data_IF_639007392112
#
_entry.id   IF_639007392112
#
_cell.length_a   1.000
_cell.length_b   1.000
_cell.length_c   1.000
_cell.angle_alpha   90.00
_cell.angle_beta   90.00
_cell.angle_gamma   90.00
#
_symmetry.space_group_name_H-M   'P 1'
#
loop_
_entity.id
_entity.type
_entity.pdbx_description
1 polymer ?
#
# COMPACT_ATOMS: atom_id res chain seq x y z
N UNK A 1 9.14 -69.19 16.62
CA UNK A 1 7.88 -68.20 17.05
C UNK A 1 8.24 -67.45 17.69
N UNK A 2 8.76 -65.87 17.07
CA UNK A 2 9.18 -64.54 18.36
C UNK A 2 9.38 -63.49 17.28
N UNK A 3 8.44 -63.24 16.58
CA UNK A 3 8.68 -62.19 15.04
C UNK A 3 7.11 -61.21 15.45
N UNK A 4 6.18 -61.83 16.04
CA UNK A 4 4.60 -61.15 16.11
C UNK A 4 4.52 -60.36 17.46
N UNK A 5 5.67 -60.09 18.27
CA UNK A 5 4.98 -59.65 19.72
C UNK A 5 5.63 -58.01 19.52
N UNK A 6 6.62 -57.35 18.49
CA UNK A 6 6.89 -56.00 18.44
C UNK A 6 5.89 -55.22 18.17
N UNK A 7 4.70 -55.52 17.48
CA UNK A 7 4.02 -54.81 16.91
C UNK A 7 2.73 -54.38 17.57
N UNK A 8 2.92 -55.07 18.62
CA UNK A 8 1.56 -54.83 19.44
C UNK A 8 1.99 -53.39 20.79
N UNK A 9 3.75 -53.33 21.19
CA UNK A 9 3.66 -52.40 21.89
C UNK A 9 4.20 -50.63 21.60
N UNK A 10 4.05 -50.33 20.30
CA UNK A 10 3.97 -49.20 19.71
C UNK A 10 2.85 -48.43 19.86
N UNK A 11 1.32 -49.22 20.60
CA UNK A 11 0.01 -48.18 20.43
C UNK A 11 -0.31 -47.77 22.02
N UNK A 12 0.84 -47.70 23.05
CA UNK A 12 0.36 -47.28 24.43
C UNK A 12 0.95 -46.72 25.05
N UNK A 13 1.48 -45.34 24.09
CA UNK A 13 2.83 -44.63 25.29
C UNK A 13 2.47 -43.29 24.95
N UNK A 14 1.90 -42.73 24.39
CA UNK A 14 1.35 -40.97 23.84
C UNK A 14 0.20 -40.85 24.11
N UNK A 15 -0.14 -40.74 25.76
CA UNK A 15 -0.82 -39.79 26.53
C UNK A 15 -2.07 -38.85 25.70
N UNK A 16 -2.96 -39.36 26.67
CA UNK A 16 -4.32 -38.42 26.40
C UNK A 16 -3.86 -36.94 27.15
N UNK A 17 -4.59 -35.67 26.06
CA UNK A 17 -4.94 -35.09 26.30
C UNK A 17 -5.76 -34.39 25.16
N UNK A 18 -7.11 -33.99 25.17
CA UNK A 18 -7.51 -32.45 24.31
C UNK A 18 -7.72 -32.57 22.74
N UNK A 19 -9.88 -32.71 23.00
CA UNK A 19 -10.51 -32.17 22.17
C UNK A 19 -10.06 -32.28 20.84
N UNK A 20 -11.94 -32.91 19.94
CA UNK A 20 -12.74 -32.10 19.31
C UNK A 20 -12.62 -30.90 19.24
N UNK A 21 -11.56 -30.21 18.64
CA UNK A 21 -12.01 -28.71 17.62
C UNK A 21 -10.78 -29.07 16.46
N UNK A 22 -11.83 -28.92 15.33
CA UNK A 22 -11.09 -28.54 14.24
C UNK A 22 -10.84 -27.13 14.20
N UNK A 23 -9.48 -27.22 14.03
CA UNK A 23 -9.07 -26.04 13.77
C UNK A 23 -8.69 -25.33 12.46
N UNK A 24 -9.86 -24.35 12.09
CA UNK A 24 -9.00 -23.53 11.00
C UNK A 24 -8.27 -22.36 11.09
N UNK A 25 -7.32 -23.18 11.59
CA UNK A 25 -6.04 -22.06 12.24
C UNK A 25 -4.94 -21.83 11.26
N UNK A 26 -5.16 -21.26 9.85
CA UNK A 26 -4.10 -20.84 9.27
C UNK A 26 -2.72 -20.46 10.07
N UNK A 27 -1.60 -21.35 10.35
CA UNK A 27 -0.94 -21.52 10.74
C UNK A 27 0.12 -20.86 9.69
N UNK A 28 0.63 -19.40 9.66
CA UNK A 28 1.38 -18.25 8.85
C UNK A 28 2.33 -18.81 8.60
N UNK A 29 2.85 -19.91 7.85
CA UNK A 29 3.99 -20.70 7.48
C UNK A 29 5.32 -19.48 7.08
N UNK A 30 6.03 -19.08 7.80
CA UNK A 30 6.92 -18.24 7.51
C UNK A 30 8.15 -18.93 6.31
N UNK A 31 8.82 -18.28 5.73
CA UNK A 31 10.06 -18.83 4.45
C UNK A 31 10.50 -19.32 6.02
N UNK A 32 11.43 -20.20 5.35
CA UNK A 32 12.85 -21.68 6.34
C UNK A 32 13.52 -19.99 7.36
N UNK A 33 13.36 -19.13 6.29
CA UNK A 33 14.83 -17.83 6.54
C UNK A 33 14.45 -16.73 7.55
N UNK A 34 12.87 -16.85 7.68
CA UNK A 34 12.35 -16.15 8.67
C UNK A 34 11.18 -16.55 9.77
N UNK A 35 11.79 -16.04 10.93
CA UNK A 35 11.31 -16.19 11.72
C UNK A 35 9.36 -15.60 11.91
N UNK A 36 8.98 -16.05 12.48
CA UNK A 36 7.58 -15.38 12.74
C UNK A 36 8.06 -14.60 14.22
N UNK A 37 7.53 -13.12 14.63
CA UNK A 37 7.86 -12.26 15.07
C UNK A 37 6.87 -11.58 16.18
N UNK A 38 6.33 -11.37 16.86
CA UNK A 38 5.23 -11.04 17.83
C UNK A 38 5.47 -9.71 17.78
N UNK A 39 4.40 -8.45 17.45
CA UNK A 39 3.99 -7.14 17.20
C UNK A 39 3.50 -6.80 18.53
N UNK A 40 3.94 -5.41 18.64
CA UNK A 40 3.36 -5.28 19.58
C UNK A 40 1.98 -4.46 19.25
N UNK A 41 1.83 -3.93 18.04
CA UNK A 41 0.85 -3.45 16.89
C UNK A 41 0.63 -4.00 15.62
N UNK A 42 -0.57 -4.14 15.46
CA UNK A 42 -0.90 -5.14 14.21
C UNK A 42 -0.33 -3.90 12.70
N UNK A 43 0.31 -4.14 12.05
CA UNK A 43 1.12 -3.55 11.14
C UNK A 43 0.14 -2.94 10.23
N UNK A 44 -0.77 -3.61 9.88
CA UNK A 44 -2.07 -2.89 8.57
C UNK A 44 -2.91 -1.87 9.35
N UNK A 45 -2.67 -1.91 10.87
CA UNK A 45 -3.87 -0.87 11.58
C UNK A 45 -2.76 0.48 12.03
N UNK A 46 -1.53 0.54 12.03
CA UNK A 46 -0.82 1.86 11.92
C UNK A 46 -0.24 1.99 10.78
N UNK A 47 -0.64 1.21 9.44
CA UNK A 47 0.38 2.09 8.20
C UNK A 47 -0.86 2.41 7.26
N UNK A 48 -0.68 2.98 6.60
CA UNK A 48 -1.50 3.91 4.96
C UNK A 48 -0.88 3.94 3.93
N UNK A 49 -1.41 3.59 2.95
CA UNK A 49 -1.38 3.00 1.53
C UNK A 49 -1.33 4.50 0.63
N UNK A 50 -0.94 5.59 0.71
CA UNK A 50 -1.63 6.82 -0.12
C UNK A 50 -1.56 7.09 -1.67
N UNK A 51 -0.55 5.97 -1.97
CA UNK A 51 -0.41 5.73 -3.88
C UNK A 51 -1.62 5.06 -4.19
N UNK A 52 -2.62 4.14 -3.88
CA UNK A 52 -3.89 3.87 -3.89
C UNK A 52 -4.66 2.96 -2.55
N UNK A 53 -5.73 3.86 -2.81
CA UNK A 53 -7.08 4.39 -1.87
C UNK A 53 -7.48 2.59 -1.74
N UNK A 54 -7.43 2.05 -2.74
CA UNK A 54 -8.30 1.01 -2.99
C UNK A 54 -7.40 0.10 -2.79
N UNK A 55 -6.37 -0.17 -2.39
CA UNK A 55 -5.49 -0.99 -1.48
C UNK A 55 -5.57 -1.92 -0.55
N UNK A 56 -5.22 -3.09 -0.98
CA UNK A 56 -5.70 -3.92 0.37
C UNK A 56 -4.47 -4.15 1.35
N UNK A 57 -4.25 -4.14 2.76
CA UNK A 57 -3.55 -4.36 3.34
C UNK A 57 -3.45 -5.71 3.91
N UNK A 58 -2.34 -6.35 4.12
CA UNK A 58 -2.15 -7.91 4.68
C UNK A 58 -1.05 -7.97 5.53
N UNK A 59 -0.90 -7.73 6.97
CA UNK A 59 -0.08 -7.85 7.77
C UNK A 59 1.16 -8.81 7.76
N UNK A 60 2.51 -8.62 7.66
CA UNK A 60 3.16 -9.16 7.47
C UNK A 60 3.92 -9.65 8.84
N UNK A 61 3.87 -10.91 9.42
CA UNK A 61 5.07 -11.05 10.82
C UNK A 61 5.93 -11.80 10.75
N UNK A 62 6.33 -12.70 9.30
CA UNK A 62 7.55 -12.87 8.99
C UNK A 62 8.54 -11.85 8.73
N UNK A 63 10.04 -12.29 9.67
CA UNK A 63 11.21 -11.94 9.84
C UNK A 63 10.81 -10.41 10.82
N UNK A 64 9.99 -9.44 10.34
CA UNK A 64 9.62 -8.05 10.49
C UNK A 64 8.02 -7.93 10.85
N UNK A 65 7.52 -7.13 11.36
CA UNK A 65 6.32 -6.25 11.75
C UNK A 65 6.20 -5.19 10.95
N UNK A 66 5.69 -6.03 9.09
CA UNK A 66 5.34 -5.01 7.97
C UNK A 66 4.03 -5.18 7.02
N UNK A 67 3.29 -4.12 6.86
CA UNK A 67 2.28 -3.76 6.37
C UNK A 67 2.60 -4.49 4.88
N UNK A 68 2.28 -5.32 4.05
CA UNK A 68 1.74 -5.68 2.75
C UNK A 68 0.85 -5.11 2.11
N UNK A 69 0.80 -4.26 0.93
CA UNK A 69 -0.14 -3.85 -0.01
C UNK A 69 -0.64 -4.25 -1.02
N UNK A 70 -1.39 -4.54 -1.73
CA UNK A 70 -2.31 -5.44 -2.25
C UNK A 70 -3.35 -4.52 -3.21
N UNK A 71 -3.07 -4.64 -4.15
CA UNK A 71 -4.69 -4.12 -5.20
C UNK A 71 -5.25 -5.33 -5.53
N UNK A 72 -6.62 -4.77 -6.03
CA UNK A 72 -7.36 -5.99 -6.25
C UNK A 72 -6.99 -7.17 -7.73
N UNK A 73 -6.15 -6.63 -8.14
CA UNK A 73 -5.35 -7.60 -9.31
C UNK A 73 -4.19 -9.08 -8.55
N UNK A 74 -4.48 -8.54 -7.06
CA UNK A 74 -3.14 -9.91 -6.55
C UNK A 74 -2.24 -8.99 -6.52
N UNK A 75 -1.50 -8.40 -7.12
CA UNK A 75 -0.46 -7.48 -7.74
C UNK A 75 0.47 -6.66 -6.09
N UNK A 76 1.23 -6.27 -5.85
CA UNK A 76 1.54 -5.48 -4.97
C UNK A 76 1.30 -3.43 -5.06
N UNK A 77 0.77 -3.26 -4.39
CA UNK A 77 0.25 -2.25 -5.00
C UNK A 77 1.66 -1.16 -4.56
N UNK A 78 1.80 -0.20 -4.99
CA UNK A 78 3.11 0.88 -4.94
C UNK A 78 1.98 2.06 -3.85
N UNK A 79 2.69 1.76 -2.26
CA UNK A 79 2.46 2.83 -1.92
C UNK A 79 3.00 3.91 -1.14
N UNK A 80 4.73 4.37 -2.16
CA UNK A 80 5.66 5.37 -1.87
C UNK A 80 4.69 6.81 -2.91
N UNK A 81 3.86 6.24 -3.32
CA UNK A 81 2.88 7.49 -4.48
C UNK A 81 1.55 8.33 -3.48
N UNK A 82 2.69 8.79 -2.09
CA UNK A 82 1.47 9.34 -2.11
C UNK A 82 1.66 11.06 -2.45
N UNK A 83 0.97 11.44 -3.63
CA UNK A 83 0.98 12.64 -4.35
C UNK A 83 -0.14 12.71 -5.42
N UNK A 84 -1.10 13.44 -5.68
CA UNK A 84 -2.18 13.30 -6.31
C UNK A 84 -1.39 13.58 -7.44
N UNK A 85 -0.42 13.39 -8.20
CA UNK A 85 0.64 13.64 -9.04
C UNK A 85 0.51 12.46 -9.76
N UNK A 86 -0.01 12.36 -11.04
CA UNK A 86 0.59 11.20 -12.08
C UNK A 86 1.79 10.24 -12.20
N UNK A 87 1.74 9.07 -12.43
CA UNK A 87 2.84 8.57 -12.61
C UNK A 87 3.96 9.23 -13.21
N UNK A 88 5.24 8.81 -12.85
CA UNK A 88 6.84 9.57 -13.50
C UNK A 88 6.83 11.18 -12.74
N UNK A 89 5.53 11.86 -11.89
CA UNK A 89 5.96 12.86 -11.38
C UNK A 89 5.82 13.24 -9.49
N UNK A 90 6.86 13.46 -8.92
CA UNK A 90 6.51 14.17 -7.81
C UNK A 90 6.28 15.36 -7.27
N UNK A 91 5.25 15.18 -6.23
CA UNK A 91 5.18 16.79 -5.63
C UNK A 91 6.13 17.60 -5.43
N UNK A 92 6.16 18.58 -5.91
CA UNK A 92 7.23 19.66 -4.90
C UNK A 92 6.85 20.69 -4.71
N UNK A 93 7.54 21.31 -3.52
CA UNK A 93 6.91 22.34 -2.59
C UNK A 93 7.56 23.97 -3.43
N UNK A 94 6.31 24.55 -3.70
CA UNK A 94 7.16 26.09 -4.38
C UNK A 94 7.11 26.57 -3.29
N UNK A 95 8.17 28.09 -3.82
CA UNK A 95 8.65 29.15 -2.66
C UNK A 95 7.39 29.73 -2.94
N UNK A 96 6.66 29.95 -3.80
CA UNK A 96 5.91 30.87 -4.45
C UNK A 96 4.26 30.20 -5.23
N UNK A 97 3.11 30.53 -4.69
CA UNK A 97 2.02 29.99 -5.69
C UNK A 97 1.48 30.17 -7.03
N UNK A 98 2.38 29.17 -8.10
CA UNK A 98 2.21 29.47 -9.32
C UNK A 98 1.33 30.62 -10.27
N UNK A 99 -0.13 30.22 -8.97
CA UNK A 99 -1.58 31.27 -9.83
C UNK A 99 -1.56 32.75 -9.06
N UNK A 100 -0.32 32.74 -8.25
CA UNK A 100 -0.05 34.22 -7.58
C UNK A 100 0.86 34.70 -8.56
N UNK A 101 1.52 33.88 -9.45
CA UNK A 101 2.64 34.86 -9.75
C UNK A 101 2.50 34.86 -11.58
N UNK A 102 1.67 34.52 -11.99
CA UNK A 102 1.13 34.02 -13.36
C UNK A 102 -0.23 34.59 -13.51
N UNK A 103 0.05 35.24 -14.99
CA UNK A 103 -1.70 35.76 -15.22
C UNK A 103 -1.68 35.05 -17.18
N UNK A 104 -2.90 35.00 -16.88
CA UNK A 104 -3.27 34.84 -18.27
C UNK A 104 -3.94 36.05 -19.82
N UNK A 105 -3.22 36.56 -20.03
CA UNK A 105 -4.18 38.09 -20.40
C UNK A 105 -5.05 37.62 -22.16
N UNK A 106 -4.49 36.07 -23.05
CA UNK A 106 -5.32 35.67 -23.49
C UNK A 106 -6.86 35.52 -23.52
N UNK A 107 -6.71 35.44 -22.33
CA UNK A 107 -8.11 34.30 -21.52
C UNK A 107 -8.58 34.77 -19.82
N UNK A 108 -8.48 36.24 -19.56
CA UNK A 108 -9.10 37.01 -18.76
C UNK A 108 -9.78 36.33 -17.53
N UNK A 109 -10.82 36.02 -18.32
CA UNK A 109 -11.95 35.16 -17.37
C UNK A 109 -11.81 33.66 -16.94
N UNK A 110 -10.31 33.20 -17.14
CA UNK A 110 -10.09 31.79 -16.90
C UNK A 110 -9.90 31.91 -15.71
N UNK A 111 -10.05 30.67 -14.96
CA UNK A 111 -9.52 30.45 -13.51
C UNK A 111 -8.58 29.70 -14.00
N UNK A 112 -7.27 29.71 -12.64
CA UNK A 112 -5.57 29.33 -12.36
C UNK A 112 -6.45 27.99 -11.56
N UNK A 113 -5.53 27.14 -11.31
CA UNK A 113 -5.50 26.19 -10.92
C UNK A 113 -3.88 25.65 -10.20
N UNK A 114 -3.48 25.45 -9.58
CA UNK A 114 -2.20 25.30 -9.15
C UNK A 114 -1.77 23.97 -9.00
N UNK A 115 -0.89 23.46 -10.09
CA UNK A 115 -0.27 21.90 -10.41
C UNK A 115 1.20 21.82 -9.79
N UNK A 116 1.11 21.28 -8.85
CA UNK A 116 2.65 21.19 -7.88
C UNK A 116 3.03 19.57 -8.15
N UNK A 117 3.12 19.25 -9.19
CA UNK A 117 3.24 17.80 -9.39
C UNK A 117 4.30 18.03 -10.88
N UNK A 118 5.85 17.38 -10.65
CA UNK A 118 6.56 17.77 -11.28
C UNK A 118 7.43 18.80 -12.20
N UNK A 119 6.64 19.56 -10.68
CA UNK A 119 7.12 21.43 -10.83
C UNK A 119 5.97 22.23 -10.38
N UNK A 120 6.28 23.67 -10.66
CA UNK A 120 5.24 24.51 -10.54
C UNK A 120 4.82 24.89 -11.54
N UNK A 121 3.60 25.00 -11.31
CA UNK A 121 3.08 25.22 -13.08
C UNK A 121 1.36 25.67 -12.63
N UNK A 122 1.21 26.46 -13.11
CA UNK A 122 -0.22 27.17 -13.58
C UNK A 122 -0.79 26.57 -14.60
N UNK A 123 -1.99 26.13 -14.12
CA UNK A 123 -3.23 25.74 -15.48
C UNK A 123 -4.14 26.21 -15.33
N UNK A 124 -4.58 26.99 -16.65
CA UNK A 124 -6.22 27.62 -16.32
C UNK A 124 -6.78 27.09 -17.40
N UNK A 125 -7.97 27.14 -16.57
CA UNK A 125 -9.78 26.82 -17.40
C UNK A 125 -10.54 27.78 -17.35
N UNK A 126 -11.28 27.42 -19.12
CA UNK A 126 -12.60 28.44 -18.67
C UNK A 126 -13.71 28.14 -17.78
N UNK A 127 -14.98 28.87 -18.02
CA UNK A 127 -15.77 28.46 -16.81
C UNK A 127 -16.71 27.15 -17.56
N UNK A 128 -16.50 26.56 -18.80
CA UNK A 128 -16.94 25.55 -18.89
C UNK A 128 -16.09 24.18 -18.84
N UNK A 129 -15.20 24.95 -18.19
CA UNK A 129 -13.90 23.83 -17.62
C UNK A 129 -13.15 23.23 -18.65
N UNK A 130 -12.54 23.92 -19.79
CA UNK A 130 -11.84 23.57 -20.70
C UNK A 130 -10.49 24.02 -20.36
N UNK A 131 -9.51 22.90 -20.57
CA UNK A 131 -7.83 23.76 -20.40
C UNK A 131 -7.89 24.35 -21.73
N UNK A 132 -7.74 25.84 -20.78
CA UNK A 132 -6.49 26.50 -22.29
C UNK A 132 -5.22 27.01 -22.10
N UNK A 133 -4.49 26.78 -23.33
CA UNK A 133 -3.83 27.12 -23.51
C UNK A 133 -2.72 28.51 -23.09
N UNK A 134 -2.23 28.67 -22.43
CA UNK A 134 -1.49 29.99 -21.91
C UNK A 134 -0.32 30.09 -22.10
N UNK A 135 0.12 30.67 -23.19
CA UNK A 135 1.48 30.39 -23.33
C UNK A 135 2.09 30.89 -23.13
N UNK A 136 2.89 30.02 -22.41
CA UNK A 136 4.24 30.61 -21.57
C UNK A 136 5.21 32.09 -21.87
N UNK A 137 4.85 33.10 -21.37
CA UNK A 137 5.99 34.07 -21.69
C UNK A 137 7.28 33.85 -21.34
N UNK A 138 7.61 33.33 -22.25
CA UNK A 138 9.46 33.23 -22.08
C UNK A 138 9.98 34.01 -23.53
#
# INVERSE_FOLDING_TARGET
MQTITYLATIILSTLIIGGIFGLPTGMIQCPPDKPMVHCIVDPCSTSTCPGDKNATCISNYCGECNALWYKADGTPANCTKSSSCPPGQSKVQCFVDPCEVTTCPAYPDAKCISNYCGGCKAEWFTSSGEQVQCGTAS
#
